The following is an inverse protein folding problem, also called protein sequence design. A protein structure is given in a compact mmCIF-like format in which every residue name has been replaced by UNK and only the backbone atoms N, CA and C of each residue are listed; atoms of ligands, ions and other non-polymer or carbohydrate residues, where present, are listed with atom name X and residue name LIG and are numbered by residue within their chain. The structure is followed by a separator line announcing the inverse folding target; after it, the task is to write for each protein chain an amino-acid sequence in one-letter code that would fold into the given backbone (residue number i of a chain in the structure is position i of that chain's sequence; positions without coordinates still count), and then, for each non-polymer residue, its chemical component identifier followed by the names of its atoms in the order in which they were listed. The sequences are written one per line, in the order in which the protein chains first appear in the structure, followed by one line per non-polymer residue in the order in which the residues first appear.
data_IF_464808270742
#
_entry.id   IF_464808270742
#
_cell.length_a   1.000
_cell.length_b   1.000
_cell.length_c   1.000
_cell.angle_alpha   90.00
_cell.angle_beta   90.00
_cell.angle_gamma   90.00
#
_symmetry.space_group_name_H-M   'P 1'
#
loop_
_entity.id
_entity.type
_entity.pdbx_description
1 polymer ?
#
# COMPACT_ATOMS: atom_id res chain seq x y z
N UNK A 1 -30.02 -26.78 -32.13
CA UNK A 1 -29.28 -25.45 -32.24
C UNK A 1 -28.59 -24.67 -30.68
N UNK A 2 -27.82 -23.93 -31.08
CA UNK A 2 -26.74 -23.58 -30.24
C UNK A 2 -27.10 -22.05 -29.43
N UNK A 3 -27.11 -22.19 -28.18
CA UNK A 3 -27.13 -21.17 -26.85
C UNK A 3 -25.28 -20.57 -27.28
N UNK A 4 -25.20 -19.28 -28.09
CA UNK A 4 -23.75 -18.70 -27.59
C UNK A 4 -24.20 -17.74 -26.80
N UNK A 5 -23.03 -17.79 -25.65
CA UNK A 5 -22.64 -16.75 -24.50
C UNK A 5 -21.22 -16.18 -25.10
N UNK A 6 -20.76 -15.15 -25.39
CA UNK A 6 -20.02 -14.03 -25.75
C UNK A 6 -18.69 -14.10 -24.90
N UNK A 7 -17.74 -13.17 -24.16
CA UNK A 7 -16.37 -13.03 -24.09
C UNK A 7 -15.03 -14.34 -24.34
N UNK A 8 -14.54 -13.34 -24.53
CA UNK A 8 -13.60 -12.16 -24.59
C UNK A 8 -12.61 -11.91 -24.86
N UNK A 9 -11.59 -11.02 -26.06
CA UNK A 9 -10.33 -11.15 -26.59
C UNK A 9 -9.19 -10.79 -25.75
N UNK A 10 -7.71 -10.92 -26.04
CA UNK A 10 -6.21 -10.49 -25.65
C UNK A 10 -5.52 -11.25 -25.31
N UNK A 11 -4.51 -11.42 -25.69
CA UNK A 11 -3.31 -10.17 -26.54
C UNK A 11 -2.39 -11.09 -26.92
N UNK A 12 -2.49 -11.39 -28.77
CA UNK A 12 -1.36 -10.56 -29.21
C UNK A 12 0.29 -10.48 -28.76
N UNK A 13 1.28 -11.29 -29.16
CA UNK A 13 2.72 -11.37 -29.54
C UNK A 13 3.06 -10.55 -28.67
N UNK A 14 4.15 -10.48 -28.66
CA UNK A 14 5.49 -10.74 -28.27
C UNK A 14 6.95 -11.34 -28.31
N UNK A 15 6.92 -11.96 -29.07
CA UNK A 15 7.90 -12.67 -29.91
C UNK A 15 8.55 -11.98 -31.16
N UNK A 16 10.26 -11.16 -30.65
CA UNK A 16 11.24 -11.15 -31.38
C UNK A 16 12.15 -10.90 -29.99
N UNK A 17 13.31 -11.14 -29.05
CA UNK A 17 14.18 -11.23 -30.22
C UNK A 17 15.39 -12.61 -29.35
N UNK A 18 14.83 -13.61 -30.25
CA UNK A 18 15.42 -14.75 -30.08
C UNK A 18 16.41 -14.93 -31.51
N UNK A 19 17.74 -14.09 -30.78
CA UNK A 19 18.48 -14.20 -31.75
C UNK A 19 19.39 -15.43 -31.15
N UNK A 20 19.31 -16.48 -31.93
CA UNK A 20 20.21 -17.79 -31.73
C UNK A 20 21.83 -17.39 -31.65
N UNK A 21 22.55 -17.50 -30.26
CA UNK A 21 23.51 -17.19 -29.89
C UNK A 21 23.77 -19.02 -29.44
N UNK A 22 24.43 -19.39 -30.03
CA UNK A 22 25.01 -21.03 -29.64
C UNK A 22 25.84 -21.00 -28.78
N UNK A 23 25.64 -21.21 -27.47
CA UNK A 23 26.15 -21.16 -26.39
C UNK A 23 27.11 -22.71 -26.21
N UNK A 24 28.41 -22.17 -26.68
CA UNK A 24 29.90 -23.18 -26.26
C UNK A 24 29.41 -23.40 -25.33
N UNK A 25 29.35 -24.81 -24.47
CA UNK A 25 30.33 -25.11 -22.82
C UNK A 25 30.91 -24.78 -22.29
N UNK A 26 31.13 -23.62 -21.44
CA UNK A 26 31.81 -23.18 -20.42
C UNK A 26 31.75 -24.07 -19.40
N UNK A 27 32.74 -25.27 -19.67
CA UNK A 27 32.67 -26.24 -18.35
C UNK A 27 33.74 -25.67 -17.28
N UNK A 28 32.95 -25.32 -16.10
CA UNK A 28 32.99 -25.37 -14.83
C UNK A 28 33.81 -23.78 -14.01
N UNK A 29 32.66 -22.51 -14.04
CA UNK A 29 32.99 -21.21 -14.10
C UNK A 29 32.32 -20.30 -12.84
N UNK A 30 32.02 -21.41 -11.51
CA UNK A 30 31.72 -20.95 -10.63
C UNK A 30 32.62 -20.44 -9.41
N UNK A 31 33.89 -20.26 -9.68
CA UNK A 31 35.53 -20.09 -9.15
C UNK A 31 36.18 -19.20 -9.57
N UNK A 32 35.40 -17.71 -9.73
CA UNK A 32 35.83 -16.44 -9.85
C UNK A 32 35.11 -15.85 -8.94
N UNK A 33 35.38 -14.89 -8.01
CA UNK A 33 34.72 -13.92 -7.15
C UNK A 33 33.65 -12.86 -7.41
N UNK A 34 32.91 -13.79 -8.29
CA UNK A 34 32.07 -12.80 -9.44
C UNK A 34 30.48 -12.73 -8.38
N UNK A 35 30.33 -11.67 -8.11
CA UNK A 35 28.78 -10.98 -7.93
C UNK A 35 27.99 -10.44 -8.70
N UNK A 36 26.84 -11.24 -8.77
CA UNK A 36 25.60 -10.99 -9.54
C UNK A 36 24.48 -10.08 -9.39
N UNK A 37 24.85 -8.79 -9.70
CA UNK A 37 24.67 -7.89 -9.13
C UNK A 37 22.93 -7.06 -10.11
N UNK A 38 22.28 -6.85 -9.59
CA UNK A 38 20.99 -5.71 -10.14
C UNK A 38 20.84 -4.27 -9.44
N UNK A 39 21.30 -3.76 -10.23
CA UNK A 39 20.61 -1.97 -9.39
C UNK A 39 19.98 -1.51 -10.22
N UNK A 40 18.56 -0.89 -9.64
CA UNK A 40 17.73 0.28 -9.79
C UNK A 40 17.89 0.99 -9.15
N UNK A 41 17.42 2.42 -8.82
CA UNK A 41 17.33 3.59 -8.27
C UNK A 41 16.46 2.75 -6.55
N UNK A 42 16.92 3.26 -5.60
CA UNK A 42 16.88 3.06 -4.67
C UNK A 42 16.97 0.89 -4.21
N UNK A 43 16.96 0.11 -5.18
CA UNK A 43 17.13 -0.85 -5.43
C UNK A 43 18.52 -1.35 -5.17
N UNK A 44 18.86 -2.74 -4.78
CA UNK A 44 20.42 -3.43 -5.29
C UNK A 44 20.51 -4.87 -4.67
N UNK A 45 20.18 -5.43 -5.73
CA UNK A 45 19.88 -7.31 -5.84
C UNK A 45 21.48 -7.93 -5.81
N UNK A 46 21.76 -8.81 -5.04
CA UNK A 46 23.12 -9.36 -5.62
C UNK A 46 22.64 -10.93 -5.09
N UNK A 47 23.15 -12.05 -6.45
CA UNK A 47 23.41 -13.05 -5.68
C UNK A 47 25.05 -13.49 -5.49
N UNK A 48 25.44 -14.40 -4.48
CA UNK A 48 26.54 -15.22 -4.07
C UNK A 48 26.35 -16.46 -4.77
N UNK A 49 27.09 -16.64 -5.37
CA UNK A 49 26.66 -18.09 -6.02
C UNK A 49 27.94 -18.60 -5.91
N UNK A 50 27.80 -20.33 -5.41
CA UNK A 50 29.04 -21.31 -5.44
C UNK A 50 28.37 -22.53 -5.79
N UNK A 51 29.62 -23.17 -6.86
CA UNK A 51 28.70 -24.72 -6.81
C UNK A 51 29.19 -25.71 -8.08
N UNK A 52 28.72 -26.88 -8.68
CA UNK A 52 29.05 -27.63 -9.65
C UNK A 52 28.65 -27.30 -10.58
N UNK A 53 28.47 -28.37 -11.95
CA UNK A 53 27.73 -28.19 -13.11
C UNK A 53 26.04 -28.32 -12.94
N UNK A 54 26.10 -29.12 -11.69
CA UNK A 54 24.56 -29.95 -11.32
C UNK A 54 23.98 -29.23 -10.42
N UNK A 55 24.68 -28.72 -9.26
CA UNK A 55 24.18 -28.19 -8.37
C UNK A 55 24.77 -26.83 -7.98
N UNK A 56 24.18 -25.46 -7.38
CA UNK A 56 24.34 -24.60 -7.09
C UNK A 56 23.62 -23.93 -5.35
N UNK A 57 24.79 -23.88 -4.54
CA UNK A 57 24.31 -22.90 -3.34
C UNK A 57 24.62 -21.17 -3.24
N UNK A 58 24.20 -20.77 -2.46
CA UNK A 58 24.63 -19.22 -2.29
C UNK A 58 23.57 -18.45 -1.34
N UNK A 59 23.64 -17.05 -2.05
CA UNK A 59 22.59 -16.74 -1.20
C UNK A 59 22.43 -15.29 -1.83
N UNK A 60 21.18 -14.89 -1.82
CA UNK A 60 20.22 -13.78 -2.46
C UNK A 60 20.15 -12.69 -1.71
N UNK A 61 20.67 -11.27 -1.86
CA UNK A 61 20.48 -10.27 -1.09
C UNK A 61 19.40 -9.11 -1.72
N UNK A 62 19.11 -8.88 -1.14
CA UNK A 62 17.92 -7.70 -1.43
C UNK A 62 18.14 -6.74 -0.10
N UNK A 63 18.58 -4.99 -0.99
CA UNK A 63 18.60 -4.40 -0.20
C UNK A 63 17.74 -3.28 -0.92
N UNK A 64 16.94 -2.09 -0.08
CA UNK A 64 15.89 -1.29 -0.90
C UNK A 64 15.83 0.09 0.14
N UNK A 65 15.22 0.63 -0.45
CA UNK A 65 15.20 2.07 0.52
C UNK A 65 13.97 2.70 0.58
N UNK A 66 13.41 2.45 1.88
CA UNK A 66 12.14 2.67 2.41
C UNK A 66 12.02 3.94 2.31
N UNK A 67 11.07 4.63 1.89
CA UNK A 67 10.73 6.10 2.05
C UNK A 67 9.16 6.21 2.11
N UNK A 68 8.92 6.05 3.36
CA UNK A 68 7.53 6.56 4.02
C UNK A 68 7.64 7.54 4.83
N UNK A 69 6.39 8.36 4.06
CA UNK A 69 6.15 9.87 4.28
C UNK A 69 5.55 9.61 6.42
N UNK A 70 6.77 10.73 6.95
CA UNK A 70 6.74 10.61 8.58
C UNK A 70 7.59 10.35 8.24
N UNK A 71 8.14 9.38 8.23
CA UNK A 71 8.93 8.09 9.32
C UNK A 71 10.73 8.55 8.31
N UNK A 72 11.23 8.58 9.15
CA UNK A 72 13.08 8.68 8.63
C UNK A 72 13.35 7.65 7.44
N UNK A 73 13.65 7.72 6.37
CA UNK A 73 14.03 6.95 5.25
C UNK A 73 15.00 5.96 5.80
N UNK A 74 15.20 4.51 5.23
CA UNK A 74 15.95 3.49 5.59
C UNK A 74 16.68 2.15 4.51
N UNK A 75 17.55 1.74 4.92
CA UNK A 75 17.54 0.50 4.11
C UNK A 75 16.98 -0.81 4.80
N UNK A 76 16.20 -1.25 3.96
CA UNK A 76 15.69 -2.46 4.36
C UNK A 76 16.26 -3.97 3.80
N UNK A 77 16.80 -4.62 4.68
CA UNK A 77 18.23 -5.71 4.16
C UNK A 77 17.64 -7.17 4.24
N UNK A 78 17.28 -7.83 3.26
CA UNK A 78 16.38 -9.20 3.65
C UNK A 78 18.00 -10.10 2.45
N UNK A 79 18.23 -11.26 3.33
CA UNK A 79 18.95 -12.70 2.73
C UNK A 79 18.49 -13.43 2.78
N UNK A 80 18.59 -14.78 1.71
CA UNK A 80 17.37 -15.75 1.48
C UNK A 80 19.05 -16.91 0.86
N UNK A 81 19.15 -17.80 1.64
CA UNK A 81 19.83 -18.83 1.49
C UNK A 81 19.46 -19.37 0.19
N UNK A 82 20.37 -20.26 -0.97
CA UNK A 82 19.57 -20.39 -2.11
C UNK A 82 20.64 -21.87 -2.13
N UNK A 83 19.42 -22.35 -2.53
CA UNK A 83 19.67 -24.04 -3.06
C UNK A 83 19.51 -24.11 -4.61
N UNK A 84 19.70 -24.81 -5.42
CA UNK A 84 19.63 -24.54 -6.97
C UNK A 84 20.25 -25.64 -7.67
N UNK A 85 19.19 -26.28 -8.34
CA UNK A 85 19.92 -27.27 -9.41
C UNK A 85 18.93 -27.17 -10.99
N UNK A 86 20.68 -27.53 -11.65
CA UNK A 86 20.14 -27.71 -12.97
C UNK A 86 18.91 -27.94 -13.97
N UNK A 87 18.38 -27.40 -15.19
CA UNK A 87 17.47 -27.93 -16.00
C UNK A 87 18.02 -27.78 -17.15
N UNK A 88 16.95 -27.93 -17.97
CA UNK A 88 16.96 -27.58 -19.84
C UNK A 88 17.36 -26.29 -19.72
N UNK A 89 16.63 -25.07 -19.31
CA UNK A 89 17.13 -23.67 -19.67
C UNK A 89 17.86 -23.20 -19.03
N UNK A 90 18.81 -23.75 -18.02
CA UNK A 90 19.67 -22.86 -16.90
C UNK A 90 19.66 -23.59 -15.25
N UNK A 91 19.31 -23.00 -14.62
CA UNK A 91 19.11 -23.34 -13.06
C UNK A 91 17.80 -22.82 -12.36
N UNK A 92 17.05 -23.65 -12.05
CA UNK A 92 16.02 -23.17 -11.13
C UNK A 92 16.52 -23.24 -9.53
N UNK A 93 16.53 -22.36 -9.19
CA UNK A 93 16.75 -21.73 -7.42
C UNK A 93 15.72 -21.70 -6.44
N UNK A 94 15.85 -21.94 -5.25
CA UNK A 94 14.81 -21.60 -4.12
C UNK A 94 15.93 -20.58 -3.24
N UNK A 95 15.42 -19.63 -3.15
CA UNK A 95 15.98 -18.65 -2.13
C UNK A 95 14.76 -18.98 -1.20
N UNK A 96 15.25 -19.15 0.26
CA UNK A 96 14.26 -19.23 1.61
C UNK A 96 14.91 -19.09 2.71
N UNK A 97 14.03 -17.89 2.95
CA UNK A 97 14.18 -17.15 4.50
C UNK A 97 12.73 -17.82 5.58
N UNK A 98 13.44 -17.38 6.71
CA UNK A 98 11.65 -17.62 8.20
C UNK A 98 10.66 -17.46 7.70
N UNK A 99 10.41 -16.62 6.30
CA UNK A 99 9.29 -15.86 6.66
C UNK A 99 8.36 -16.18 4.73
N UNK A 100 9.40 -16.26 4.47
CA UNK A 100 9.42 -16.79 2.72
C UNK A 100 9.96 -17.43 1.81
N UNK A 101 9.65 -18.44 0.75
CA UNK A 101 9.81 -18.87 -0.56
C UNK A 101 9.87 -18.55 -1.56
N UNK A 102 11.01 -17.99 -2.72
CA UNK A 102 10.56 -17.41 -3.93
C UNK A 102 11.53 -18.77 -4.48
N UNK A 103 10.85 -18.70 -5.55
CA UNK A 103 11.40 -20.03 -6.75
C UNK A 103 11.74 -18.81 -7.90
N UNK A 104 12.83 -18.98 -8.61
CA UNK A 104 13.87 -18.22 -9.55
C UNK A 104 14.41 -18.95 -10.16
N UNK A 105 13.93 -18.65 -11.87
CA UNK A 105 14.46 -19.15 -12.78
C UNK A 105 15.99 -18.49 -13.17
N UNK A 106 16.72 -19.10 -13.75
CA UNK A 106 18.16 -18.44 -13.61
C UNK A 106 18.98 -19.36 -14.48
N UNK A 107 19.45 -18.29 -15.57
CA UNK A 107 20.49 -18.78 -16.64
C UNK A 107 21.92 -17.70 -17.06
N UNK A 108 22.33 -18.54 -17.27
CA UNK A 108 23.70 -17.44 -18.10
C UNK A 108 23.83 -16.89 -19.07
N UNK A 109 23.95 -16.10 -19.53
CA UNK A 109 24.13 -15.27 -20.70
C UNK A 109 25.47 -14.49 -20.91
N UNK A 110 26.19 -14.79 -21.34
CA UNK A 110 27.44 -14.16 -21.30
C UNK A 110 28.44 -14.55 -20.08
N UNK A 111 28.56 -13.61 -19.15
CA UNK A 111 29.51 -13.51 -17.94
C UNK A 111 28.21 -13.13 -17.25
N UNK A 112 26.93 -12.62 -17.31
CA UNK A 112 25.90 -12.18 -16.76
C UNK A 112 24.94 -13.23 -16.02
N UNK A 113 24.27 -13.09 -15.03
CA UNK A 113 22.74 -14.06 -15.03
C UNK A 113 21.64 -13.09 -15.43
N UNK A 114 20.77 -14.27 -16.17
CA UNK A 114 19.41 -13.43 -16.57
C UNK A 114 18.43 -14.25 -14.98
N UNK A 115 17.77 -13.67 -14.94
CA UNK A 115 17.40 -14.18 -13.61
C UNK A 115 15.46 -13.51 -13.88
N UNK A 116 13.95 -14.57 -13.38
CA UNK A 116 12.66 -14.78 -13.47
C UNK A 116 12.66 -15.26 -12.26
N UNK A 117 11.71 -14.33 -11.62
CA UNK A 117 11.27 -14.69 -9.87
C UNK A 117 10.04 -15.12 -10.38
N UNK A 118 9.69 -15.76 -10.54
CA UNK A 118 7.90 -16.83 -10.48
C UNK A 118 6.78 -15.75 -10.20
N UNK A 119 7.11 -15.29 -9.21
CA UNK A 119 6.21 -13.82 -9.16
C UNK A 119 6.25 -12.57 -9.81
N UNK A 120 7.11 -12.44 -10.44
CA UNK A 120 7.30 -11.24 -11.86
C UNK A 120 7.37 -11.89 -12.75
N UNK A 121 6.63 -10.93 -13.37
CA UNK A 121 6.74 -10.67 -15.15
C UNK A 121 7.71 -11.08 -15.82
N UNK A 122 8.72 -10.38 -15.00
CA UNK A 122 9.97 -9.63 -15.86
C UNK A 122 11.38 -10.03 -15.73
N UNK A 123 11.98 -10.44 -16.95
CA UNK A 123 13.50 -11.35 -16.96
C UNK A 123 14.29 -9.81 -16.60
N UNK A 124 15.28 -10.16 -15.17
CA UNK A 124 16.34 -8.97 -15.34
C UNK A 124 17.33 -9.24 -15.70
N UNK A 125 18.07 -8.97 -16.14
CA UNK A 125 19.88 -9.26 -16.40
C UNK A 125 20.94 -8.38 -14.99
N UNK A 126 21.54 -9.17 -14.50
CA UNK A 126 22.16 -9.22 -13.27
C UNK A 126 23.74 -9.20 -13.83
N UNK A 127 24.54 -8.22 -13.84
CA UNK A 127 26.03 -7.91 -13.94
C UNK A 127 27.02 -8.95 -13.00
N UNK A 128 27.84 -9.48 -13.49
CA UNK A 128 28.64 -10.14 -13.31
C UNK A 128 30.22 -8.83 -13.18
N UNK A 129 29.87 -8.60 -11.64
CA UNK A 129 30.91 -7.59 -11.31
C UNK A 129 31.83 -8.12 -10.33
N UNK A 130 33.18 -7.57 -10.14
CA UNK A 130 34.39 -7.55 -9.33
C UNK A 130 33.86 -7.21 -7.81
N UNK A 131 34.52 -6.80 -6.70
CA UNK A 131 34.02 -6.95 -5.09
C UNK A 131 34.28 -4.99 -5.04
N UNK A 132 35.20 -4.80 -6.04
CA UNK A 132 35.64 -2.99 -5.89
C UNK A 132 34.51 -2.42 -6.54
N UNK A 133 33.82 -3.18 -7.52
CA UNK A 133 32.83 -2.17 -8.69
C UNK A 133 31.65 -2.44 -7.28
N UNK A 134 31.53 -3.52 -6.98
CA UNK A 134 30.06 -3.62 -6.06
C UNK A 134 29.99 -2.97 -4.82
N UNK A 135 31.52 -2.40 -3.73
CA UNK A 135 31.40 -1.32 -3.40
C UNK A 135 31.10 -0.02 -3.74
N UNK A 136 31.76 0.42 -4.63
CA UNK A 136 30.69 1.47 -5.35
C UNK A 136 29.35 1.52 -5.78
N UNK A 137 28.44 0.82 -5.61
CA UNK A 137 27.09 0.27 -5.79
C UNK A 137 26.63 0.65 -4.66
N UNK A 138 27.31 0.09 -3.38
CA UNK A 138 26.94 0.35 -2.04
C UNK A 138 27.24 1.46 -1.26
N UNK A 139 28.03 2.42 -1.83
CA UNK A 139 28.08 3.99 -1.46
C UNK A 139 27.17 4.04 -2.63
N UNK A 140 26.76 4.12 -3.66
CA UNK A 140 25.51 4.92 -4.34
C UNK A 140 24.39 4.63 -3.77
N UNK A 141 24.01 3.49 -3.07
CA UNK A 141 22.86 3.37 -2.20
C UNK A 141 22.71 3.84 -1.14
N UNK A 142 23.76 4.05 -0.54
CA UNK A 142 23.97 5.21 0.71
C UNK A 142 24.04 6.90 0.63
N UNK A 143 24.16 6.99 -0.91
CA UNK A 143 24.29 8.47 -1.09
C UNK A 143 22.57 8.38 -1.99
N UNK A 144 22.05 7.79 -2.24
CA UNK A 144 20.72 8.21 -2.76
C UNK A 144 19.75 8.30 -1.19
N UNK A 145 19.93 6.95 -0.62
CA UNK A 145 19.24 7.20 0.96
C UNK A 145 19.53 8.51 1.48
N UNK A 146 21.00 9.05 1.82
CA UNK A 146 21.31 10.38 1.87
C UNK A 146 20.27 11.55 1.76
N UNK A 147 20.40 11.84 -0.10
CA UNK A 147 19.10 12.23 -0.44
C UNK A 147 17.72 12.08 -0.36
N UNK A 148 17.38 10.56 -0.10
CA UNK A 148 16.15 10.75 0.69
C UNK A 148 15.84 11.19 1.90
N UNK A 149 16.96 11.10 2.86
CA UNK A 149 17.04 11.51 4.28
C UNK A 149 16.65 13.27 4.21
N UNK A 150 17.26 13.74 3.27
CA UNK A 150 17.53 15.15 3.26
C UNK A 150 16.41 15.78 2.34
N UNK A 151 15.35 14.91 1.86
CA UNK A 151 14.01 15.32 1.48
C UNK A 151 13.27 14.81 1.76
N UNK A 152 12.92 14.39 2.79
CA UNK A 152 12.28 13.75 4.09
C UNK A 152 11.32 15.48 4.53
N UNK A 153 11.51 16.08 5.10
CA UNK A 153 11.33 17.11 5.79
C UNK A 153 10.30 18.01 4.89
N UNK A 154 10.52 17.91 3.46
CA UNK A 154 10.17 19.05 2.60
C UNK A 154 9.06 17.80 2.21
N UNK A 155 8.90 16.75 1.83
CA UNK A 155 7.75 16.24 1.23
C UNK A 155 6.71 15.35 2.55
N UNK A 156 7.60 15.82 3.45
CA UNK A 156 6.44 15.86 5.18
C UNK A 156 5.30 16.88 4.83
N UNK A 157 6.60 18.36 4.95
CA UNK A 157 5.81 19.53 4.90
C UNK A 157 4.48 19.72 3.90
N UNK A 158 5.18 18.93 2.13
CA UNK A 158 4.21 19.07 1.33
C UNK A 158 2.91 18.33 1.42
N UNK A 159 3.18 16.89 2.20
CA UNK A 159 2.05 16.16 2.54
C UNK A 159 1.13 16.83 3.65
N UNK A 160 1.63 17.33 4.53
CA UNK A 160 0.46 17.78 5.84
C UNK A 160 -0.31 18.94 4.80
N UNK A 161 0.71 19.45 4.50
CA UNK A 161 -0.30 21.15 3.74
C UNK A 161 -1.39 20.28 2.75
N UNK A 162 -0.92 19.67 1.38
CA UNK A 162 -2.18 19.08 1.09
C UNK A 162 -3.09 18.53 1.56
N UNK A 163 -2.75 17.77 2.57
CA UNK A 163 -3.90 16.96 3.24
C UNK A 163 -4.27 17.98 4.39
N UNK A 164 -4.05 18.90 5.11
CA UNK A 164 -4.76 20.00 5.67
C UNK A 164 -5.82 20.30 4.91
N UNK A 165 -5.42 21.24 3.58
CA UNK A 165 -6.33 21.90 2.77
C UNK A 165 -6.94 21.00 1.80
N UNK A 166 -7.00 19.37 1.80
CA UNK A 166 -8.05 19.09 0.93
C UNK A 166 -9.16 18.83 2.63
N UNK A 167 -8.66 18.62 3.59
CA UNK A 167 -9.43 18.24 5.19
C UNK A 167 -10.44 19.36 5.26
N UNK A 168 -9.92 20.94 4.82
CA UNK A 168 -10.71 21.76 5.24
C UNK A 168 -11.67 22.58 3.92
N UNK A 169 -11.28 21.30 2.79
CA UNK A 169 -12.06 21.63 1.56
C UNK A 169 -13.37 20.83 1.43
N UNK A 170 -13.50 19.89 2.05
CA UNK A 170 -14.68 18.58 2.48
C UNK A 170 -15.62 19.42 3.15
N UNK A 171 -16.88 18.93 2.14
CA UNK A 171 -18.17 19.40 2.76
C UNK A 171 -18.84 18.87 3.79
N UNK A 172 -18.19 17.08 3.78
CA UNK A 172 -18.73 16.64 5.08
C UNK A 172 -18.54 15.09 5.21
N UNK A 173 -18.63 14.02 5.87
CA UNK A 173 -17.98 12.49 5.61
C UNK A 173 -19.35 12.32 6.39
N UNK A 174 -19.83 10.98 5.88
CA UNK A 174 -20.85 10.13 5.84
C UNK A 174 -20.53 9.03 6.42
N UNK A 175 -21.39 8.32 7.08
CA UNK A 175 -21.36 6.74 7.37
C UNK A 175 -23.15 6.56 7.85
N UNK A 176 -23.94 5.75 6.69
CA UNK A 176 -25.32 4.96 7.19
C UNK A 176 -25.22 3.65 7.34
N UNK A 177 -25.76 3.44 8.80
CA UNK A 177 -25.36 2.08 9.11
C UNK A 177 -25.78 0.72 8.07
N UNK A 178 -25.63 -0.33 7.93
CA UNK A 178 -26.17 -1.45 7.10
C UNK A 178 -27.60 -1.89 7.39
N UNK A 179 -28.27 -2.06 8.15
CA UNK A 179 -29.17 -1.89 9.21
C UNK A 179 -30.59 -0.65 8.92
N UNK A 180 -29.80 0.21 8.38
CA UNK A 180 -30.24 1.88 8.40
C UNK A 180 -30.76 2.29 9.73
N UNK A 181 -29.98 1.66 10.48
CA UNK A 181 -30.60 1.97 12.08
C UNK A 181 -30.30 3.30 12.30
N UNK A 182 -29.24 4.18 11.73
CA UNK A 182 -28.80 5.33 11.50
C UNK A 182 -28.13 6.01 11.00
N UNK A 183 -27.81 7.11 10.67
CA UNK A 183 -26.71 7.54 9.67
C UNK A 183 -26.32 9.02 10.43
N UNK A 184 -24.48 8.75 10.37
CA UNK A 184 -23.79 9.90 10.90
C UNK A 184 -23.07 10.57 9.37
N UNK A 185 -23.39 12.15 9.99
CA UNK A 185 -22.81 13.12 9.36
C UNK A 185 -21.87 13.79 9.89
N UNK A 186 -20.20 13.61 9.82
CA UNK A 186 -19.50 14.50 10.03
C UNK A 186 -18.72 15.93 9.33
N UNK A 187 -19.12 17.07 10.20
CA UNK A 187 -18.52 18.13 9.66
C UNK A 187 -17.50 18.90 10.05
N UNK A 188 -16.34 18.74 9.16
CA UNK A 188 -15.46 19.60 10.18
C UNK A 188 -15.06 21.32 9.52
N UNK A 189 -15.66 21.98 10.54
CA UNK A 189 -15.51 23.40 10.54
C UNK A 189 -14.44 23.74 9.90
N UNK A 190 -13.02 23.87 11.04
CA UNK A 190 -11.83 24.10 11.07
C UNK A 190 -10.64 22.64 11.32
N UNK A 191 -9.61 22.80 10.43
CA UNK A 191 -8.74 22.16 10.74
C UNK A 191 -6.92 23.18 10.65
N UNK A 192 -6.63 23.35 11.50
CA UNK A 192 -5.28 23.77 11.31
C UNK A 192 -3.87 23.60 11.69
N UNK A 193 -2.72 23.62 11.00
CA UNK A 193 -1.84 22.63 10.52
C UNK A 193 -1.03 22.26 11.58
N UNK A 194 -1.24 22.72 13.10
CA UNK A 194 -1.02 22.48 14.13
C UNK A 194 -1.64 21.49 14.61
N UNK A 195 -2.74 21.38 13.93
CA UNK A 195 -3.30 19.54 14.10
C UNK A 195 -4.63 19.97 15.01
N UNK A 196 -5.21 20.93 15.32
CA UNK A 196 -6.39 21.20 15.78
C UNK A 196 -7.61 21.01 15.50
N UNK A 197 -8.59 20.20 15.46
CA UNK A 197 -9.75 19.95 14.10
C UNK A 197 -10.92 20.61 15.57
N UNK A 198 -11.93 21.27 14.94
CA UNK A 198 -13.10 21.48 15.29
C UNK A 198 -14.22 21.35 14.21
N UNK A 199 -15.56 20.72 14.81
CA UNK A 199 -16.46 20.75 13.39
C UNK A 199 -18.01 20.53 14.64
N UNK A 200 -18.59 19.30 13.73
CA UNK A 200 -19.77 18.99 14.43
C UNK A 200 -20.16 17.57 13.92
N UNK A 201 -20.86 16.34 14.74
CA UNK A 201 -21.35 15.45 14.67
C UNK A 201 -22.79 15.17 14.12
N UNK A 202 -23.32 15.07 13.67
CA UNK A 202 -24.95 14.84 13.48
C UNK A 202 -25.06 13.15 13.40
N UNK A 203 -25.67 13.26 14.12
CA UNK A 203 -26.41 11.60 14.16
C UNK A 203 -28.28 12.04 13.75
N UNK A 204 -28.82 11.10 13.07
CA UNK A 204 -30.17 10.62 12.95
C UNK A 204 -30.16 9.36 12.97
N UNK A 205 -31.19 9.16 13.90
CA UNK A 205 -31.90 7.56 14.12
C UNK A 205 -33.27 7.70 13.65
N UNK A 206 -33.65 5.87 13.61
CA UNK A 206 -35.12 5.79 13.56
C UNK A 206 -35.38 5.60 15.28
N UNK A 207 -36.28 6.22 15.51
CA UNK A 207 -36.81 6.29 16.85
C UNK A 207 -38.06 5.18 17.37
N UNK A 208 -38.18 4.64 15.89
CA UNK A 208 -39.12 3.23 16.20
C UNK A 208 -40.53 3.93 16.55
N UNK A 209 -40.91 5.65 16.21
CA UNK A 209 -41.85 5.87 17.07
C UNK A 209 -42.90 6.45 15.66
N UNK A 210 -44.22 5.88 15.74
CA UNK A 210 -44.82 6.33 14.21
C UNK A 210 -45.12 7.76 14.27
N UNK A 211 -45.39 8.71 15.58
CA UNK A 211 -45.49 10.10 15.47
C UNK A 211 -44.33 11.19 15.43
N UNK A 212 -43.22 10.19 16.13
CA UNK A 212 -41.80 10.89 15.30
C UNK A 212 -40.73 9.93 15.08
N UNK A 213 -40.74 9.72 13.91
CA UNK A 213 -40.31 8.36 13.14
C UNK A 213 -38.93 8.79 13.21
N UNK A 214 -37.80 9.72 13.66
CA UNK A 214 -36.49 9.59 13.31
C UNK A 214 -36.06 10.74 14.69
N UNK A 215 -35.05 10.66 15.27
CA UNK A 215 -34.42 11.38 16.17
C UNK A 215 -32.85 12.35 15.86
N UNK A 216 -32.81 13.58 15.38
CA UNK A 216 -31.61 14.40 15.20
C UNK A 216 -30.91 14.72 16.45
N UNK A 217 -29.60 14.61 16.25
CA UNK A 217 -28.50 14.58 17.68
C UNK A 217 -27.67 15.16 17.11
N UNK A 218 -27.04 16.72 17.40
CA UNK A 218 -25.81 17.45 16.67
C UNK A 218 -24.84 17.42 18.25
N UNK A 219 -23.74 16.98 18.18
CA UNK A 219 -22.24 16.65 18.82
C UNK A 219 -21.86 18.18 18.50
N UNK A 220 -21.26 19.02 19.42
CA UNK A 220 -20.03 19.46 18.65
C UNK A 220 -18.79 18.90 19.38
N UNK A 221 -17.58 18.85 18.01
CA UNK A 221 -16.27 18.03 18.25
C UNK A 221 -15.27 18.87 18.12
N UNK A 222 -14.75 18.54 19.38
CA UNK A 222 -12.77 19.10 18.93
C UNK A 222 -11.87 17.97 18.86
N UNK A 223 -10.68 18.30 18.32
CA UNK A 223 -10.10 17.10 18.22
C UNK A 223 -8.32 17.74 18.05
N UNK A 224 -7.96 16.78 17.33
CA UNK A 224 -6.40 16.87 17.02
C UNK A 224 -6.36 15.70 15.85
N UNK A 225 -5.61 16.20 14.91
CA UNK A 225 -4.67 15.11 13.66
C UNK A 225 -3.74 15.54 13.52
N UNK A 226 -2.87 14.29 12.55
CA UNK A 226 -1.10 14.71 12.51
C UNK A 226 -1.21 14.31 10.99
N UNK A 227 -2.40 13.86 10.39
CA UNK A 227 -2.54 13.44 8.82
C UNK A 227 -2.72 12.32 8.63
N UNK A 228 -2.67 10.97 9.71
CA UNK A 228 -2.56 10.13 9.48
C UNK A 228 -3.81 9.36 10.80
N UNK A 229 -3.88 9.69 11.87
CA UNK A 229 -4.59 9.38 13.33
C UNK A 229 -5.92 10.97 12.99
N UNK A 230 -7.20 10.52 13.91
CA UNK A 230 -7.96 11.17 14.31
C UNK A 230 -8.40 11.30 15.57
N UNK A 231 -8.18 11.92 16.04
CA UNK A 231 -9.25 11.99 17.12
C UNK A 231 -9.93 13.15 17.82
N UNK A 232 -11.23 13.34 18.19
CA UNK A 232 -12.54 13.49 18.47
C UNK A 232 -13.08 14.00 20.07
N UNK A 233 -12.81 14.49 20.27
CA UNK A 233 -14.03 14.79 21.77
C UNK A 233 -15.31 15.53 21.62
N UNK A 234 -15.99 14.81 22.02
CA UNK A 234 -17.40 14.87 22.36
C UNK A 234 -18.07 14.80 23.91
N UNK A 235 -19.10 15.39 24.07
CA UNK A 235 -20.21 15.04 25.58
C UNK A 235 -21.27 14.40 25.28
N UNK A 236 -21.33 12.82 25.56
CA UNK A 236 -22.91 12.17 25.40
C UNK A 236 -23.20 12.33 26.60
N UNK A 237 -24.38 12.63 26.55
CA UNK A 237 -25.14 12.23 28.21
C UNK A 237 -24.16 12.89 29.00
N UNK A 238 -23.94 13.73 28.86
CA UNK A 238 -23.04 14.29 29.83
C UNK A 238 -21.93 13.80 30.66
N UNK A 239 -21.38 12.93 29.61
CA UNK A 239 -19.97 12.51 29.54
C UNK A 239 -19.14 12.60 27.96
N UNK A 240 -17.71 13.10 28.78
CA UNK A 240 -16.61 13.01 27.75
C UNK A 240 -16.80 11.79 27.23
N UNK A 241 -16.73 11.67 25.42
CA UNK A 241 -16.57 10.48 24.83
C UNK A 241 -15.65 11.11 24.07
N UNK A 242 -14.61 9.93 23.89
CA UNK A 242 -13.46 9.82 22.86
C UNK A 242 -14.14 9.59 21.56
N UNK A 243 -13.24 9.57 20.08
CA UNK A 243 -13.51 9.12 18.50
C UNK A 243 -12.20 9.24 18.17
N UNK A 244 -11.81 8.05 18.11
CA UNK A 244 -10.98 7.59 17.47
C UNK A 244 -10.35 6.84 16.46
N UNK A 245 -9.70 6.77 15.18
CA UNK A 245 -9.73 7.08 14.37
C UNK A 245 -8.37 7.16 13.91
N UNK A 246 -8.29 6.33 12.41
CA UNK A 246 -7.29 7.08 11.22
C UNK A 246 -7.58 6.69 9.53
N UNK A 247 -7.40 8.00 9.24
CA UNK A 247 -7.44 8.49 7.42
C UNK A 247 -6.84 6.96 6.49
N UNK A 248 -7.95 6.80 5.68
CA UNK A 248 -7.04 5.61 4.95
C UNK A 248 -6.67 6.57 3.52
N UNK A 249 -5.36 6.31 3.28
CA UNK A 249 -4.62 6.97 2.86
C UNK A 249 -4.37 8.49 2.32
N UNK A 250 -5.60 9.32 2.42
CA UNK A 250 -5.59 10.47 2.43
C UNK A 250 -7.03 11.17 3.00
N UNK A 251 -7.54 12.16 3.00
CA UNK A 251 -8.44 12.87 3.66
C UNK A 251 -9.68 12.40 3.80
N UNK A 252 -9.94 11.81 2.13
CA UNK A 252 -10.79 11.42 1.78
C UNK A 252 -12.01 10.65 2.72
N UNK A 253 -11.47 9.53 3.26
CA UNK A 253 -11.80 8.68 3.96
C UNK A 253 -10.97 8.49 5.06
N UNK A 254 -12.00 7.81 6.42
CA UNK A 254 -11.33 7.47 7.83
C UNK A 254 -12.17 6.86 8.35
N UNK A 255 -11.33 5.54 9.28
CA UNK A 255 -12.16 4.48 10.06
C UNK A 255 -12.45 5.79 11.53
N UNK A 256 -13.31 5.58 12.11
CA UNK A 256 -13.40 6.05 13.05
C UNK A 256 -14.30 5.65 14.43
N UNK A 257 -14.09 4.93 15.82
CA UNK A 257 -14.73 4.86 16.79
C UNK A 257 -15.73 5.20 17.27
N UNK A 258 -17.16 4.50 17.22
CA UNK A 258 -18.27 5.79 17.96
C UNK A 258 -19.25 4.59 18.88
N UNK A 259 -19.25 5.50 19.83
CA UNK A 259 -19.98 5.00 21.26
C UNK A 259 -21.04 3.67 21.35
N UNK A 260 -22.10 4.05 20.04
CA UNK A 260 -23.38 3.16 20.18
C UNK A 260 -22.59 1.54 19.19
N UNK A 261 -21.18 1.34 18.84
CA UNK A 261 -21.04 0.04 18.31
C UNK A 261 -18.89 -0.05 19.09
N UNK A 262 -18.49 -1.35 19.02
CA UNK A 262 -17.60 -1.74 19.28
C UNK A 262 -16.72 -1.45 17.67
N UNK A 263 -17.36 -1.74 16.58
CA UNK A 263 -16.77 -1.35 15.40
C UNK A 263 -16.25 0.13 14.69
N UNK A 264 -15.23 0.04 14.20
CA UNK A 264 -14.96 1.45 13.59
C UNK A 264 -15.80 1.36 12.62
N UNK A 265 -16.30 2.82 12.29
CA UNK A 265 -17.31 3.00 11.11
C UNK A 265 -16.45 3.56 10.46
N UNK A 266 -16.59 3.05 8.89
CA UNK A 266 -15.36 4.10 7.89
C UNK A 266 -16.40 5.64 6.80
N UNK A 267 -15.81 6.72 7.53
CA UNK A 267 -16.52 7.76 6.84
C UNK A 267 -15.92 8.05 5.75
N UNK A 268 -16.91 8.42 4.85
CA UNK A 268 -16.47 8.52 3.29
C UNK A 268 -17.12 10.19 3.10
N UNK A 269 -15.87 10.69 2.49
CA UNK A 269 -16.32 12.38 2.12
C UNK A 269 -17.59 12.25 1.19
N UNK A 270 -18.46 13.49 1.44
CA UNK A 270 -19.56 13.62 0.57
C UNK A 270 -19.52 15.28 -0.15
N UNK A 271 -20.43 15.06 -1.29
CA UNK A 271 -20.24 16.44 -1.36
C UNK A 271 -21.86 17.14 -0.64
N UNK A 272 -22.69 18.01 -0.79
CA UNK A 272 -23.38 18.67 0.10
C UNK A 272 -24.67 18.34 -1.03
N UNK A 273 -24.88 17.75 -2.00
CA UNK A 273 -25.84 17.03 -3.28
C UNK A 273 -26.12 15.90 -2.38
N UNK A 274 -24.81 15.02 -2.33
CA UNK A 274 -25.02 13.75 -1.97
C UNK A 274 -25.49 13.46 -0.84
N UNK A 275 -25.28 14.84 0.36
CA UNK A 275 -25.16 14.73 2.02
C UNK A 275 -26.89 14.76 2.05
N UNK A 276 -27.57 15.67 0.96
CA UNK A 276 -29.12 15.82 1.11
C UNK A 276 -29.56 15.13 0.70
N UNK A 277 -29.20 14.01 -0.63
CA UNK A 277 -30.15 12.66 -0.55
C UNK A 277 -30.16 12.09 -0.05
N UNK A 278 -28.93 11.62 0.87
CA UNK A 278 -29.03 10.84 1.52
C UNK A 278 -29.70 11.02 2.90
N UNK A 279 -29.60 12.05 3.32
CA UNK A 279 -30.60 12.55 4.05
C UNK A 279 -32.37 12.60 4.44
N UNK A 280 -32.53 13.22 2.72
CA UNK A 280 -33.84 12.93 2.37
C UNK A 280 -34.79 11.76 2.78
N UNK A 281 -33.57 10.69 1.70
CA UNK A 281 -33.61 8.89 2.11
C UNK A 281 -33.80 8.23 3.24
N UNK A 282 -32.76 8.84 3.99
CA UNK A 282 -33.43 8.14 5.78
C UNK A 282 -34.31 8.59 6.15
N UNK A 283 -34.78 9.94 5.66
CA UNK A 283 -36.30 10.31 6.72
C UNK A 283 -37.16 9.68 5.45
N UNK A 284 -37.40 9.55 4.23
CA UNK A 284 -38.81 8.99 3.22
C UNK A 284 -38.53 7.32 3.98
N UNK A 285 -37.86 6.81 4.26
CA UNK A 285 -37.16 5.56 4.43
C UNK A 285 -38.06 5.48 5.45
N UNK A 286 -37.40 5.51 6.89
CA UNK A 286 -37.55 5.85 8.26
C UNK A 286 -39.32 5.58 8.44
N UNK A 287 -39.93 6.93 7.61
CA UNK A 287 -41.37 6.93 7.60
C UNK A 287 -42.28 5.90 6.70
N UNK A 288 -41.80 5.29 5.47
CA UNK A 288 -42.57 4.10 5.13
C UNK A 288 -42.69 2.91 5.86
N UNK A 289 -41.17 3.07 5.91
CA UNK A 289 -41.30 1.70 7.06
C UNK A 289 -42.18 1.17 8.72
N UNK A 290 -43.24 2.31 8.86
CA UNK A 290 -44.02 2.26 9.78
C UNK A 290 -45.38 2.40 9.08
N UNK A 291 -45.58 2.57 7.74
CA UNK A 291 -47.03 2.20 6.82
C UNK A 291 -47.46 0.89 6.62
N UNK A 292 -46.28 -0.29 6.40
CA UNK A 292 -46.55 -1.26 6.26
C UNK A 292 -46.82 -2.77 7.62
#
# INVERSE_FOLDING_TARGET
MRKLKYWGWAVLIGLLLIGAAIWVATSGILNKSDIFVYKNHGELYWFELTGGKEKVKGTFHKRVIIDEIGEEPFIEEKEYPIIGKKNEKGYELRATNREETMKIDAAFSGKNLIVQEQSGSDEKLYESIEKEKFAEYEEELQAELQVAIDGSEEKFKSFIREFFSKLNSVYGYLYSAEDESFQLFLKIDEALLQGEVSGSLLMMNDSGKENNPYEETTYEVNGITDGQMLELFTTVDGKKTKLEGNFIEDASQFNLSFWKTDQKLTFNEVTEAEFKESYEEFKAKVQNSKKD
#
